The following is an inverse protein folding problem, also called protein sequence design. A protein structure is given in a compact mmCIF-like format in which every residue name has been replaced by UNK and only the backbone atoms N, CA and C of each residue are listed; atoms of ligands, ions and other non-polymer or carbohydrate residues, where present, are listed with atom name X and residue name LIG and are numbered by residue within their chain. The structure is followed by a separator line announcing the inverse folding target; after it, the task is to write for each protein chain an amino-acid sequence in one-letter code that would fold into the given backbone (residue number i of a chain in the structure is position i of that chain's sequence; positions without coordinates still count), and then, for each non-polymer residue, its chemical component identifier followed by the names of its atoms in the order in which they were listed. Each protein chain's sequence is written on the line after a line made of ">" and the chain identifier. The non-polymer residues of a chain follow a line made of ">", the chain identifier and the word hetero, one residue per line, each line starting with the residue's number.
data_IF_127377330103
#
_entry.id   IF_127377330103
#
_cell.length_a   1.000
_cell.length_b   1.000
_cell.length_c   1.000
_cell.angle_alpha   90.00
_cell.angle_beta   90.00
_cell.angle_gamma   90.00
#
_symmetry.space_group_name_H-M   'P 1'
#
loop_
_entity.id
_entity.type
_entity.pdbx_description
1 polymer ?
#
# COMPACT_ATOMS: atom_id res chain seq x y z
N UNK A 1 -13.41 -5.60 11.58
CA UNK A 1 -13.31 -4.46 12.53
C UNK A 1 -15.21 -4.99 12.79
N UNK A 2 -15.82 -4.68 11.82
CA UNK A 2 -17.68 -5.59 11.92
C UNK A 2 -17.72 -6.42 12.60
N UNK A 3 -16.83 -7.65 11.54
CA UNK A 3 -17.00 -8.79 12.08
C UNK A 3 -16.78 -9.30 13.19
N UNK A 4 -15.78 -8.39 13.89
CA UNK A 4 -15.49 -9.13 15.49
C UNK A 4 -16.28 -8.05 16.40
N UNK A 5 -16.79 -6.89 16.25
CA UNK A 5 -18.47 -6.27 16.47
C UNK A 5 -19.74 -7.39 16.84
N UNK A 6 -19.59 -8.04 15.56
CA UNK A 6 -21.30 -8.69 15.17
C UNK A 6 -21.17 -9.94 15.99
N UNK A 7 -19.26 -10.55 16.26
CA UNK A 7 -19.07 -12.09 16.79
C UNK A 7 -19.34 -11.34 18.57
N UNK A 8 -19.49 -10.62 18.84
CA UNK A 8 -19.73 -10.35 20.50
C UNK A 8 -18.60 -9.47 21.11
N UNK A 9 -17.57 -9.43 20.70
CA UNK A 9 -16.24 -8.52 20.62
C UNK A 9 -16.30 -7.32 21.08
N UNK A 10 -15.93 -6.64 22.05
CA UNK A 10 -15.91 -5.27 22.31
C UNK A 10 -14.65 -4.89 21.68
N UNK A 11 -14.78 -3.84 20.61
CA UNK A 11 -13.63 -3.51 19.88
C UNK A 11 -13.49 -1.57 20.16
N UNK A 12 -12.33 -1.41 19.99
CA UNK A 12 -12.10 0.38 20.17
C UNK A 12 -11.11 0.37 19.24
N UNK A 13 -11.13 1.66 18.74
CA UNK A 13 -10.11 2.25 18.10
C UNK A 13 -9.40 3.61 18.97
N UNK A 14 -8.43 3.01 18.92
CA UNK A 14 -7.21 4.11 19.78
C UNK A 14 -6.79 5.10 18.69
N UNK A 15 -6.83 6.39 18.49
CA UNK A 15 -6.01 6.95 17.94
C UNK A 15 -4.83 7.68 18.66
N UNK A 16 -4.05 7.41 18.55
CA UNK A 16 -2.24 7.95 18.82
C UNK A 16 -1.81 8.84 18.04
N UNK A 17 -2.51 8.97 16.97
CA UNK A 17 -1.55 10.32 15.98
C UNK A 17 -0.83 11.18 16.83
N UNK A 18 -1.38 12.15 18.06
CA UNK A 18 -0.84 13.31 18.50
C UNK A 18 0.36 12.64 19.11
N UNK A 19 0.65 11.58 19.38
CA UNK A 19 1.74 11.24 20.05
C UNK A 19 2.98 11.27 18.77
N UNK A 20 2.56 11.11 17.80
CA UNK A 20 3.74 11.42 16.14
C UNK A 20 3.68 12.48 15.33
N UNK A 21 2.72 13.05 15.80
CA UNK A 21 2.65 14.42 14.82
C UNK A 21 2.38 15.37 15.70
N UNK A 22 3.22 16.49 15.32
CA UNK A 22 3.16 18.06 16.00
C UNK A 22 1.93 18.55 15.22
N UNK A 23 1.93 18.53 13.55
CA UNK A 23 0.69 19.43 13.22
C UNK A 23 -0.77 18.54 12.99
N UNK A 24 -2.02 18.99 12.75
CA UNK A 24 -3.43 18.72 12.78
C UNK A 24 -3.07 17.79 11.35
N UNK A 25 -2.03 16.80 10.84
CA UNK A 25 -2.67 16.31 9.35
C UNK A 25 -3.08 15.34 9.70
N UNK A 26 -4.59 15.31 8.75
CA UNK A 26 -5.44 14.34 8.64
C UNK A 26 -6.37 14.79 9.41
N UNK A 27 -6.96 15.64 9.95
CA UNK A 27 -8.67 15.62 10.37
C UNK A 27 -9.46 14.93 8.77
N UNK A 28 -9.16 13.74 8.53
CA UNK A 28 -9.98 12.79 7.97
C UNK A 28 -10.94 12.62 8.80
N UNK A 29 -12.14 13.31 8.84
CA UNK A 29 -13.56 12.99 9.73
C UNK A 29 -13.88 11.81 9.19
N UNK A 30 -12.75 10.52 10.03
CA UNK A 30 -13.18 9.52 10.22
C UNK A 30 -14.38 9.20 10.38
N UNK A 31 -15.48 9.05 10.30
CA UNK A 31 -16.40 8.45 10.72
C UNK A 31 -16.50 7.18 11.11
N UNK A 32 -15.77 7.06 11.95
CA UNK A 32 -15.56 5.67 12.43
C UNK A 32 -16.95 4.87 13.07
N UNK A 33 -17.37 3.83 12.16
CA UNK A 33 -18.86 3.17 13.14
C UNK A 33 -17.99 2.61 14.76
N UNK A 34 -16.93 2.84 14.95
CA UNK A 34 -16.14 2.18 16.11
C UNK A 34 -15.82 3.56 17.44
N UNK A 35 -16.11 2.74 18.23
CA UNK A 35 -16.12 3.84 19.43
C UNK A 35 -14.38 4.12 19.56
N UNK A 36 -13.78 5.57 19.06
CA UNK A 36 -12.70 5.95 19.36
C UNK A 36 -12.51 6.74 20.62
N UNK A 37 -11.25 6.62 20.90
CA UNK A 37 -10.58 6.95 22.01
C UNK A 37 -9.16 7.99 21.51
N UNK A 38 -8.92 9.00 21.51
CA UNK A 38 -7.93 9.97 21.22
C UNK A 38 -7.34 10.27 22.23
N UNK A 39 -5.82 9.70 22.74
CA UNK A 39 -4.82 10.67 23.40
C UNK A 39 -4.06 11.31 23.23
N UNK A 40 -3.80 12.67 23.63
CA UNK A 40 -2.83 13.27 23.74
C UNK A 40 -1.65 13.64 24.15
N UNK A 41 -1.31 12.47 24.73
CA UNK A 41 0.17 12.38 25.35
C UNK A 41 0.05 11.14 25.97
N UNK A 42 1.42 10.47 26.16
CA UNK A 42 1.83 9.14 26.67
C UNK A 42 0.88 8.46 27.80
N UNK A 43 0.71 10.07 28.45
CA UNK A 43 0.35 9.71 30.42
C UNK A 43 -0.80 9.59 30.09
N UNK A 44 -1.86 9.74 29.01
CA UNK A 44 -2.99 9.34 29.10
C UNK A 44 -3.32 8.32 28.36
N UNK A 45 -2.41 7.68 27.51
CA UNK A 45 -2.04 5.97 26.64
C UNK A 45 -1.91 5.43 27.95
N UNK A 46 -0.59 5.87 29.00
CA UNK A 46 -0.32 4.98 29.68
C UNK A 46 -1.19 4.09 30.97
N UNK A 47 -2.31 5.61 31.33
CA UNK A 47 -3.36 4.78 31.94
C UNK A 47 -4.28 4.28 31.36
N UNK A 48 -4.86 4.42 29.99
CA UNK A 48 -5.62 3.63 30.05
C UNK A 48 -4.97 2.06 29.46
N UNK A 49 -3.79 1.85 29.42
CA UNK A 49 -3.20 0.68 29.42
C UNK A 49 -3.25 -0.24 30.44
N UNK A 50 -2.79 0.55 31.88
CA UNK A 50 -3.04 0.47 33.32
C UNK A 50 -4.85 -0.37 33.53
N UNK A 51 -5.49 -0.03 32.91
CA UNK A 51 -6.72 -0.39 33.23
C UNK A 51 -7.74 -1.42 32.27
N UNK A 52 -6.39 -1.55 31.19
CA UNK A 52 -7.09 -2.73 30.08
C UNK A 52 -7.07 -4.54 30.84
N UNK A 53 -8.68 -4.71 30.04
CA UNK A 53 -8.61 -6.32 30.70
C UNK A 53 -7.46 -7.04 30.28
N UNK A 54 -6.90 -8.66 31.07
CA UNK A 54 -6.24 -9.16 30.78
C UNK A 54 -6.06 -9.98 29.28
N UNK A 55 -7.03 -10.16 28.26
CA UNK A 55 -7.70 -10.88 27.74
C UNK A 55 -7.39 -10.20 26.14
N UNK A 56 -6.79 -8.96 26.53
CA UNK A 56 -7.45 -7.57 25.51
C UNK A 56 -5.91 -7.91 24.31
N UNK A 57 -6.34 -7.92 23.16
CA UNK A 57 -5.56 -8.19 22.10
C UNK A 57 -5.42 -6.53 21.18
N UNK A 58 -4.16 -5.96 21.40
CA UNK A 58 -4.37 -4.76 20.63
C UNK A 58 -2.97 -5.40 19.62
N UNK A 59 -4.18 -4.94 18.28
CA UNK A 59 -3.94 -5.21 17.19
C UNK A 59 -2.71 -3.51 16.59
N UNK A 60 -1.51 -3.30 15.87
CA UNK A 60 -0.95 -2.40 15.87
C UNK A 60 -1.15 -2.53 14.16
N UNK A 61 -1.64 -1.42 13.98
CA UNK A 61 -1.89 -1.06 12.49
C UNK A 61 -0.46 0.19 11.99
N UNK A 62 0.37 0.21 13.22
CA UNK A 62 2.01 1.15 12.83
C UNK A 62 3.21 0.58 12.56
N UNK A 63 4.00 0.89 11.39
CA UNK A 63 5.52 -0.19 11.23
C UNK A 63 6.14 0.18 12.19
N UNK A 64 6.27 -1.22 12.26
CA UNK A 64 7.33 -1.55 13.84
C UNK A 64 8.61 -1.02 13.62
N UNK A 65 8.80 0.70 13.99
CA UNK A 65 10.22 1.07 14.02
C UNK A 65 10.81 1.77 14.31
N UNK A 66 11.73 2.85 14.96
CA UNK A 66 12.38 3.49 15.79
C UNK A 66 11.14 4.92 16.50
N UNK A 67 10.68 4.86 15.92
CA UNK A 67 9.23 5.71 15.85
C UNK A 67 8.45 5.56 17.06
N UNK A 68 8.18 4.26 17.49
CA UNK A 68 6.94 3.13 17.92
C UNK A 68 8.07 2.64 19.15
N UNK A 69 9.20 2.90 19.57
CA UNK A 69 9.90 2.10 20.78
C UNK A 69 9.19 2.56 21.92
N UNK A 70 8.97 3.89 22.00
CA UNK A 70 8.02 4.43 23.59
C UNK A 70 7.35 3.36 23.88
N UNK A 71 6.57 3.42 22.64
CA UNK A 71 5.18 2.56 22.81
C UNK A 71 5.45 1.26 23.22
N UNK A 72 5.89 0.37 22.31
CA UNK A 72 6.22 -0.85 23.17
C UNK A 72 6.78 -1.36 24.23
N UNK A 73 7.69 -0.27 25.01
CA UNK A 73 8.14 -0.28 26.30
C UNK A 73 7.19 -0.19 27.09
N UNK A 74 6.16 0.55 26.97
CA UNK A 74 4.40 0.32 27.84
C UNK A 74 4.00 -0.78 27.51
N UNK A 75 3.83 -1.37 26.01
CA UNK A 75 3.33 -2.30 25.99
C UNK A 75 3.61 -3.66 26.62
N UNK A 76 5.39 -3.65 26.76
CA UNK A 76 6.27 -4.75 27.48
C UNK A 76 6.14 -4.48 29.00
N UNK A 77 5.81 -3.27 29.66
CA UNK A 77 5.40 -2.98 31.03
C UNK A 77 4.15 -3.38 31.53
N UNK A 78 2.98 -3.33 30.67
CA UNK A 78 1.81 -3.41 31.16
C UNK A 78 1.04 -5.28 30.67
N UNK A 79 2.43 -5.65 29.87
CA UNK A 79 2.55 -7.18 29.25
C UNK A 79 1.13 -7.44 28.26
N UNK A 80 0.64 -6.51 27.46
CA UNK A 80 -0.44 -6.52 26.54
C UNK A 80 0.03 -7.58 25.53
N UNK A 81 -1.27 -8.46 24.89
CA UNK A 81 -1.33 -8.81 24.11
C UNK A 81 -1.15 -8.16 23.03
N UNK A 82 0.31 -8.37 21.75
CA UNK A 82 0.38 -7.58 20.67
C UNK A 82 0.09 -8.30 19.49
N UNK A 83 -0.94 -7.76 18.63
CA UNK A 83 -1.03 -8.44 17.27
C UNK A 83 -0.73 -6.98 15.94
N UNK A 84 -0.04 -7.52 15.06
CA UNK A 84 0.58 -6.62 13.98
C UNK A 84 -0.19 -7.46 12.36
N UNK A 85 -0.20 -6.44 11.61
CA UNK A 85 -0.04 -7.37 10.48
C UNK A 85 0.84 -6.90 9.33
N UNK A 86 1.46 -7.91 8.66
CA UNK A 86 2.25 -7.71 7.51
C UNK A 86 1.98 -8.04 5.82
N UNK A 87 1.03 -6.90 5.65
CA UNK A 87 0.47 -7.23 4.43
C UNK A 87 0.73 -5.95 3.16
N UNK A 88 -0.03 -6.07 1.97
CA UNK A 88 -0.03 -5.13 1.37
C UNK A 88 1.13 -4.64 0.74
N UNK A 89 2.24 -5.61 0.59
CA UNK A 89 3.91 -5.21 -0.26
C UNK A 89 3.86 -5.61 -1.27
N UNK A 90 4.76 -5.09 -2.57
CA UNK A 90 4.77 -5.22 -3.61
C UNK A 90 6.39 -4.95 -3.98
N UNK A 91 6.66 -5.48 -5.13
CA UNK A 91 8.28 -6.08 -5.54
C UNK A 91 9.10 -4.29 -5.20
N UNK A 92 9.95 -4.29 -3.98
CA UNK A 92 10.94 -3.42 -3.85
C UNK A 92 12.22 -3.20 -4.73
N UNK A 93 12.28 -1.90 -5.45
CA UNK A 93 14.01 -2.52 -5.68
C UNK A 93 14.98 -2.46 -4.38
N UNK A 94 15.55 -3.15 -4.64
CA UNK A 94 16.55 -3.55 -4.16
C UNK A 94 17.41 -2.11 -3.47
N UNK A 95 18.03 -1.80 -2.42
CA UNK A 95 18.17 -0.64 -2.79
C UNK A 95 20.29 -0.94 -2.74
N UNK A 96 19.99 -0.69 -4.22
CA UNK A 96 21.92 -0.22 -4.59
C UNK A 96 21.97 0.82 -3.65
N UNK A 97 22.99 0.79 -2.46
CA UNK A 97 23.53 1.39 -1.86
C UNK A 97 23.72 2.69 -2.61
N UNK A 98 22.83 3.63 -2.66
CA UNK A 98 23.18 5.10 -2.90
C UNK A 98 24.77 5.38 -2.35
N UNK A 99 25.66 5.71 -3.15
CA UNK A 99 26.83 6.20 -2.73
C UNK A 99 26.95 6.52 -1.82
N UNK A 100 27.54 6.55 0.04
CA UNK A 100 27.59 6.83 1.18
C UNK A 100 27.14 8.45 0.97
N UNK A 101 28.21 9.27 0.13
CA UNK A 101 28.38 10.34 -0.14
C UNK A 101 26.67 11.24 -0.78
N UNK A 102 25.67 10.21 -1.25
CA UNK A 102 24.03 10.95 -1.84
C UNK A 102 23.29 10.63 -0.68
N UNK A 103 23.58 10.04 -0.30
CA UNK A 103 22.90 9.84 1.67
C UNK A 103 23.53 10.48 2.39
N UNK A 104 24.67 11.54 2.70
CA UNK A 104 24.94 12.56 3.50
C UNK A 104 24.32 14.04 3.07
N UNK A 105 24.54 13.76 1.98
CA UNK A 105 23.90 15.27 1.52
C UNK A 105 22.24 15.36 1.77
N UNK A 106 21.58 14.58 1.83
CA UNK A 106 20.13 14.74 1.47
C UNK A 106 19.46 14.21 3.32
N UNK A 107 20.30 13.62 4.43
CA UNK A 107 20.04 13.48 5.21
C UNK A 107 19.40 14.70 6.05
N UNK A 108 18.17 14.27 6.44
CA UNK A 108 17.29 15.12 7.15
C UNK A 108 17.49 14.85 8.61
N UNK A 109 17.49 16.02 9.61
CA UNK A 109 17.68 15.55 10.68
C UNK A 109 16.46 14.31 11.62
N UNK A 110 15.82 14.26 11.13
CA UNK A 110 14.33 13.51 11.15
C UNK A 110 14.87 11.85 11.00
N UNK A 111 15.51 11.87 9.83
CA UNK A 111 16.04 10.28 9.24
C UNK A 111 17.37 10.12 9.84
N UNK A 112 18.08 10.78 10.45
CA UNK A 112 19.54 10.81 11.65
C UNK A 112 18.31 10.12 12.56
N UNK A 113 17.55 10.91 13.30
CA UNK A 113 16.81 10.60 14.71
C UNK A 113 16.30 8.90 14.33
N UNK A 114 15.92 8.91 13.67
CA UNK A 114 14.59 7.70 13.36
C UNK A 114 15.47 6.24 12.91
N UNK A 115 16.54 6.84 12.35
CA UNK A 115 18.08 6.11 12.31
C UNK A 115 18.34 5.23 13.33
N UNK A 116 18.49 5.70 14.73
CA UNK A 116 19.20 5.69 15.66
C UNK A 116 17.84 5.13 16.66
N UNK A 117 16.79 5.93 16.71
CA UNK A 117 15.57 5.03 17.61
C UNK A 117 15.38 4.02 17.00
N UNK A 118 15.53 2.93 15.71
CA UNK A 118 15.53 2.36 14.80
C UNK A 118 16.45 1.13 15.28
N UNK A 119 17.80 1.93 15.67
CA UNK A 119 18.66 0.86 16.41
C UNK A 119 18.29 0.68 17.27
N UNK A 120 18.12 1.63 18.34
CA UNK A 120 17.90 0.98 19.80
C UNK A 120 16.72 0.53 20.33
N UNK A 121 16.04 0.52 19.26
CA UNK A 121 14.85 -0.46 19.78
C UNK A 121 14.74 -2.33 19.26
N UNK A 122 15.91 -2.23 18.18
CA UNK A 122 16.76 -3.54 17.77
C UNK A 122 17.73 -4.10 19.09
N UNK A 123 17.88 -3.12 19.65
CA UNK A 123 18.95 -3.55 20.88
C UNK A 123 17.83 -4.03 22.16
N UNK A 124 16.92 -3.11 22.29
CA UNK A 124 16.36 -3.56 22.89
C UNK A 124 15.29 -4.99 22.95
N UNK A 125 14.97 -4.87 21.59
CA UNK A 125 14.29 -6.21 21.65
C UNK A 125 15.55 -7.26 21.73
N UNK A 126 16.96 -7.12 21.75
CA UNK A 126 17.73 -8.19 21.30
C UNK A 126 17.93 -8.36 23.02
N UNK A 127 17.77 -7.63 24.12
CA UNK A 127 17.89 -7.49 25.36
C UNK A 127 16.70 -7.98 25.90
N UNK A 128 15.72 -8.17 25.57
CA UNK A 128 14.55 -8.39 25.56
C UNK A 128 13.16 -7.32 26.43
N UNK A 129 13.72 -6.50 26.81
CA UNK A 129 13.66 -4.83 26.90
C UNK A 129 12.16 -4.23 26.73
N UNK A 130 12.10 -4.80 25.37
CA UNK A 130 10.65 -4.51 24.51
C UNK A 130 10.49 -6.13 24.21
N UNK A 131 9.14 -6.59 24.39
CA UNK A 131 8.31 -7.83 24.02
C UNK A 131 8.04 -8.22 22.30
N UNK A 132 8.46 -9.28 21.97
CA UNK A 132 7.77 -9.66 20.51
C UNK A 132 6.33 -9.34 20.14
N UNK A 133 5.85 -9.71 19.25
CA UNK A 133 4.86 -9.53 18.95
C UNK A 133 3.98 -11.21 19.44
N UNK A 134 2.68 -11.15 19.93
CA UNK A 134 1.95 -12.86 20.24
C UNK A 134 1.22 -13.13 18.73
N UNK A 135 0.91 -12.39 18.56
CA UNK A 135 0.24 -12.51 17.08
C UNK A 135 1.02 -11.72 15.68
N UNK A 136 1.60 -12.46 14.75
CA UNK A 136 1.50 -11.57 13.58
C UNK A 136 0.75 -12.16 12.30
N UNK A 137 0.11 -11.27 11.47
CA UNK A 137 -0.86 -11.93 10.60
C UNK A 137 -0.27 -11.35 8.94
N UNK A 138 -0.30 -12.42 8.06
CA UNK A 138 1.02 -12.00 7.16
C UNK A 138 0.06 -12.64 5.52
N UNK A 139 -0.05 -11.34 5.06
CA UNK A 139 -0.31 -11.33 3.34
C UNK A 139 0.72 -11.64 2.33
N UNK A 140 0.96 -13.14 2.14
CA UNK A 140 1.81 -13.48 1.03
C UNK A 140 2.82 -13.72 1.68
N UNK A 141 3.85 -14.40 0.88
CA UNK A 141 4.82 -14.30 1.70
C UNK A 141 5.81 -13.48 1.80
N UNK A 142 6.04 -11.99 1.25
CA UNK A 142 6.59 -10.84 1.12
C UNK A 142 5.66 -10.04 2.66
N UNK A 143 5.08 -10.34 2.95
CA UNK A 143 3.73 -9.76 3.86
C UNK A 143 4.16 -9.23 5.01
N UNK A 144 5.79 -9.76 5.88
CA UNK A 144 6.53 -9.78 6.98
C UNK A 144 7.22 -8.23 6.87
N UNK A 145 7.59 -8.03 5.57
CA UNK A 145 7.92 -6.94 5.31
C UNK A 145 7.37 -5.63 5.82
N UNK A 146 6.03 -5.59 5.43
CA UNK A 146 5.05 -4.22 5.38
C UNK A 146 4.80 -4.07 7.38
N UNK A 147 5.17 -5.39 7.94
CA UNK A 147 5.44 -4.85 9.20
C UNK A 147 6.26 -4.30 9.70
N UNK A 148 7.22 -4.18 8.98
CA UNK A 148 8.88 -2.55 9.81
C UNK A 148 9.62 -4.08 9.92
N UNK A 149 10.36 -3.74 11.36
CA UNK A 149 11.63 -4.22 11.06
C UNK A 149 11.30 -5.92 12.47
N UNK A 150 11.01 -6.82 11.59
CA UNK A 150 10.05 -7.49 12.31
C UNK A 150 10.81 -8.86 11.41
N UNK A 151 11.94 -9.76 12.25
CA UNK A 151 12.69 -10.60 11.85
C UNK A 151 12.09 -12.47 11.79
N UNK A 152 12.78 -13.35 11.42
CA UNK A 152 12.33 -14.11 11.67
C UNK A 152 12.75 -14.82 13.03
N UNK A 153 13.10 -14.60 13.68
CA UNK A 153 13.86 -14.68 15.14
C UNK A 153 12.73 -14.53 16.07
N UNK A 154 12.05 -13.11 15.66
CA UNK A 154 10.76 -12.45 16.37
C UNK A 154 9.55 -13.53 16.44
N UNK A 155 9.52 -13.98 15.00
CA UNK A 155 8.47 -14.90 14.66
C UNK A 155 8.39 -16.44 15.68
N UNK A 156 9.85 -17.08 16.61
CA UNK A 156 10.11 -17.94 16.57
C UNK A 156 8.53 -18.24 17.95
N UNK A 157 8.33 -17.49 18.96
CA UNK A 157 7.05 -17.51 19.70
C UNK A 157 6.09 -16.83 19.68
N UNK A 158 5.64 -16.18 18.03
CA UNK A 158 4.60 -15.97 17.57
C UNK A 158 4.13 -16.61 16.97
N UNK A 159 2.53 -16.53 17.27
CA UNK A 159 1.19 -17.37 16.17
C UNK A 159 1.07 -16.43 14.69
N UNK A 160 1.80 -17.68 14.19
CA UNK A 160 1.78 -16.57 12.61
C UNK A 160 0.25 -16.92 11.64
N UNK A 161 -0.37 -16.07 11.04
CA UNK A 161 -1.54 -16.28 10.72
C UNK A 161 -1.44 -15.91 9.58
N UNK A 162 -1.94 -16.57 8.48
CA UNK A 162 -1.72 -16.42 6.92
C UNK A 162 -3.03 -15.70 6.32
N UNK A 163 -3.16 -14.78 5.90
CA UNK A 163 -4.42 -13.50 5.95
C UNK A 163 -3.47 -13.42 4.25
N UNK A 164 -5.08 -12.81 3.64
CA UNK A 164 -4.60 -12.15 2.58
C UNK A 164 -4.31 -10.65 2.37
N UNK A 165 -3.96 -9.86 1.30
CA UNK A 165 -3.87 -8.53 0.77
C UNK A 165 -5.38 -8.04 0.85
N UNK A 166 -5.13 -6.23 0.83
CA UNK A 166 -6.79 -5.92 1.07
C UNK A 166 -7.43 -6.22 -0.43
N UNK A 167 -6.28 -5.98 -1.30
CA UNK A 167 -6.71 -6.36 -2.88
C UNK A 167 -7.27 -7.55 -3.25
N UNK A 168 -6.73 -8.42 -3.15
CA UNK A 168 -6.62 -9.74 -3.05
C UNK A 168 -8.32 -9.97 -2.55
N UNK A 169 -8.83 -9.35 -1.03
CA UNK A 169 -9.78 -9.57 -0.66
C UNK A 169 -11.31 -8.73 -1.04
N UNK A 170 -10.69 -7.98 -1.74
CA UNK A 170 -11.45 -7.22 -2.62
C UNK A 170 -11.68 -7.96 -4.11
N UNK A 171 -10.63 -8.86 -5.22
CA UNK A 171 -10.71 -9.67 -5.67
C UNK A 171 -11.74 -10.84 -5.73
N UNK A 172 -11.45 -10.98 -4.59
CA UNK A 172 -12.37 -12.58 -4.07
C UNK A 172 -13.96 -12.32 -3.77
N UNK A 173 -14.34 -11.16 -3.52
CA UNK A 173 -15.73 -10.59 -3.61
C UNK A 173 -16.43 -10.23 -5.14
N UNK A 174 -15.22 -9.31 -6.12
CA UNK A 174 -15.91 -9.23 -7.24
C UNK A 174 -15.73 -10.58 -8.34
N UNK A 175 -14.78 -11.24 -8.33
CA UNK A 175 -14.89 -12.21 -9.53
C UNK A 175 -15.76 -13.11 -9.64
N UNK A 176 -17.06 -12.66 -8.56
CA UNK A 176 -18.19 -13.79 -9.09
C UNK A 176 -19.07 -12.96 -9.34
N UNK A 177 -18.73 -11.59 -9.37
CA UNK A 177 -19.71 -10.43 -9.65
C UNK A 177 -19.92 -10.20 -11.36
N UNK A 178 -20.99 -10.18 -11.78
CA UNK A 178 -21.31 -10.19 -13.44
C UNK A 178 -21.66 -8.48 -14.02
N UNK A 179 -21.76 -7.86 -12.65
CA UNK A 179 -22.13 -6.59 -13.09
C UNK A 179 -20.74 -5.52 -13.65
N UNK A 180 -21.04 -4.90 -14.76
CA UNK A 180 -20.57 -4.01 -15.23
C UNK A 180 -20.35 -2.93 -15.01
N UNK A 181 -19.50 -2.03 -14.82
CA UNK A 181 -19.31 -0.60 -14.42
C UNK A 181 -19.32 0.24 -15.92
N UNK A 182 -18.50 -0.24 -17.11
CA UNK A 182 -18.38 0.10 -18.22
C UNK A 182 -19.18 -1.07 -19.28
N UNK A 183 -19.88 -0.31 -20.64
CA UNK A 183 -20.23 -0.80 -21.70
C UNK A 183 -19.07 -1.36 -22.38
N UNK A 184 -18.77 -2.57 -23.29
CA UNK A 184 -18.00 -2.63 -24.29
C UNK A 184 -16.33 -2.23 -23.74
N UNK A 185 -15.38 -2.28 -24.98
CA UNK A 185 -13.96 -2.56 -24.48
C UNK A 185 -13.47 -1.38 -24.28
N UNK A 186 -12.45 -1.64 -23.62
CA UNK A 186 -11.55 -0.44 -22.97
C UNK A 186 -10.11 -0.55 -22.44
N UNK A 187 -9.35 0.61 -22.34
CA UNK A 187 -7.94 0.33 -21.74
C UNK A 187 -8.11 1.04 -20.34
N UNK A 188 -7.30 0.64 -19.46
CA UNK A 188 -7.60 1.16 -18.26
C UNK A 188 -6.40 1.81 -18.07
N UNK A 189 -6.38 3.35 -17.30
CA UNK A 189 -5.14 4.12 -16.57
C UNK A 189 -5.10 3.41 -15.07
N UNK A 190 -3.96 3.14 -14.53
CA UNK A 190 -4.30 2.64 -13.05
C UNK A 190 -3.88 4.41 -12.65
N UNK A 191 -4.45 5.74 -12.07
CA UNK A 191 -3.57 6.50 -11.68
C UNK A 191 -3.17 6.75 -10.39
N UNK A 192 -2.08 7.85 -10.50
CA UNK A 192 -1.13 7.92 -8.95
C UNK A 192 -1.39 9.19 -8.36
N UNK A 193 -2.22 10.27 -9.29
CA UNK A 193 -1.89 11.36 -8.92
C UNK A 193 -0.67 12.12 -8.82
N UNK A 194 0.26 11.58 -9.50
CA UNK A 194 2.05 11.67 -9.64
C UNK A 194 2.11 13.66 -9.19
N UNK A 195 1.86 14.77 -10.14
CA UNK A 195 2.09 16.02 -9.93
C UNK A 195 1.25 16.43 -8.66
N UNK A 196 0.52 15.96 -7.85
CA UNK A 196 -0.62 16.61 -7.54
C UNK A 196 -0.88 16.23 -5.80
N UNK A 197 -0.05 14.43 -5.83
CA UNK A 197 -0.15 13.74 -4.25
C UNK A 197 0.31 14.99 -3.20
N UNK A 198 -0.12 14.95 -2.31
CA UNK A 198 -0.46 15.48 -1.17
C UNK A 198 1.14 15.17 -0.42
N UNK A 199 1.50 13.96 -0.43
CA UNK A 199 3.03 13.30 0.02
C UNK A 199 3.93 13.83 -0.54
N UNK A 200 4.02 14.33 -2.30
CA UNK A 200 4.88 15.30 -2.38
C UNK A 200 5.38 16.33 -2.11
N UNK A 201 4.42 16.73 -1.36
CA UNK A 201 4.66 18.39 -1.05
C UNK A 201 4.79 18.02 0.43
N UNK A 202 4.53 17.07 1.53
CA UNK A 202 4.62 16.70 2.66
C UNK A 202 6.10 16.02 2.97
N UNK A 203 6.77 15.46 1.93
CA UNK A 203 7.93 14.78 2.03
C UNK A 203 8.91 15.54 1.37
N UNK A 204 8.38 16.60 0.65
CA UNK A 204 9.67 17.98 0.39
C UNK A 204 9.69 17.29 -1.13
N UNK A 205 9.30 16.48 -1.41
CA UNK A 205 9.83 15.96 -2.76
C UNK A 205 9.67 16.64 -3.72
N UNK A 206 10.94 16.34 -5.00
CA UNK A 206 10.65 16.86 -6.07
C UNK A 206 9.33 15.91 -6.87
N UNK A 207 8.68 17.04 -7.46
CA UNK A 207 7.52 16.56 -8.22
C UNK A 207 7.35 17.27 -9.44
N UNK A 208 6.79 16.18 -10.81
CA UNK A 208 6.56 16.97 -12.10
C UNK A 208 5.75 18.13 -12.01
N UNK A 209 5.67 19.33 -12.56
CA UNK A 209 4.33 19.83 -12.76
C UNK A 209 3.43 19.70 -13.55
N UNK A 210 2.10 19.68 -13.27
CA UNK A 210 0.94 19.19 -13.68
C UNK A 210 0.46 19.92 -15.26
N UNK A 211 1.31 21.00 -15.76
CA UNK A 211 1.32 21.38 -16.84
C UNK A 211 2.61 20.58 -18.00
N UNK A 212 2.99 20.10 -16.98
CA UNK A 212 4.37 19.07 -17.74
C UNK A 212 3.85 17.63 -17.89
N UNK A 213 3.45 17.54 -16.71
CA UNK A 213 3.04 16.20 -16.54
C UNK A 213 1.76 15.59 -17.87
N UNK A 214 0.38 16.29 -17.85
CA UNK A 214 -1.15 15.81 -18.03
C UNK A 214 -0.69 15.95 -19.62
N UNK A 215 -0.06 17.09 -20.50
CA UNK A 215 -0.36 17.27 -21.87
C UNK A 215 0.62 16.12 -22.46
N UNK A 216 1.47 15.87 -21.98
CA UNK A 216 2.44 14.55 -22.16
C UNK A 216 1.61 13.09 -22.29
N UNK A 217 0.75 12.85 -21.60
CA UNK A 217 -0.07 11.83 -20.70
C UNK A 217 -1.10 11.40 -21.90
N UNK A 218 -1.83 12.88 -22.05
CA UNK A 218 -3.08 12.58 -22.85
C UNK A 218 -2.57 12.38 -24.52
N UNK A 219 -1.43 13.36 -25.10
CA UNK A 219 -0.87 12.54 -26.07
C UNK A 219 -0.49 11.68 -26.57
N UNK A 220 0.32 10.91 -25.12
CA UNK A 220 0.10 9.44 -25.15
C UNK A 220 -1.18 8.52 -25.66
N UNK A 221 -1.96 8.93 -24.09
CA UNK A 221 -3.53 8.20 -24.45
C UNK A 221 -4.42 8.35 -25.68
N UNK A 222 -3.77 9.49 -26.40
CA UNK A 222 -4.21 9.86 -27.94
C UNK A 222 -3.48 8.85 -29.04
N UNK A 223 -2.79 8.49 -28.92
CA UNK A 223 -1.99 7.19 -29.57
C UNK A 223 -2.74 6.28 -29.30
N UNK A 224 -2.42 5.68 -27.63
CA UNK A 224 -2.99 4.54 -27.35
C UNK A 224 -4.48 4.36 -28.03
N UNK A 225 -5.23 5.04 -27.82
CA UNK A 225 -6.73 5.06 -28.16
C UNK A 225 -6.80 4.96 -29.53
N UNK A 226 -5.77 5.85 -31.27
CA UNK A 226 -5.75 5.56 -32.05
C UNK A 226 -5.38 3.84 -32.50
N UNK A 227 -4.35 3.48 -32.04
CA UNK A 227 -4.01 2.33 -32.41
C UNK A 227 -4.49 1.21 -31.92
N UNK A 228 -5.30 1.46 -31.05
CA UNK A 228 -6.35 -0.41 -30.54
C UNK A 228 -7.75 0.16 -30.83
N UNK A 229 -7.83 1.53 -31.45
CA UNK A 229 -9.49 1.82 -31.19
C UNK A 229 -10.33 1.25 -30.19
N UNK A 230 -9.81 1.38 -29.26
CA UNK A 230 -10.54 1.63 -27.59
C UNK A 230 -10.16 2.88 -26.91
N UNK A 231 -11.81 3.38 -26.15
CA UNK A 231 -10.76 4.84 -25.31
C UNK A 231 -10.16 3.98 -23.75
N UNK A 232 -9.34 4.94 -23.41
CA UNK A 232 -8.94 5.10 -22.29
C UNK A 232 -9.52 5.91 -21.20
N UNK A 233 -9.64 4.90 -20.05
CA UNK A 233 -10.71 4.95 -18.68
C UNK A 233 -9.53 5.03 -17.76
N UNK A 234 -10.09 6.35 -16.67
CA UNK A 234 -8.94 6.56 -15.61
C UNK A 234 -9.53 6.13 -14.76
N UNK A 235 -8.95 5.17 -13.71
CA UNK A 235 -9.05 5.09 -12.15
C UNK A 235 -8.52 6.44 -11.49
N UNK A 236 -9.13 6.93 -10.92
CA UNK A 236 -8.55 7.82 -10.12
C UNK A 236 -7.57 7.40 -9.03
N UNK A 237 -6.75 8.04 -8.69
CA UNK A 237 -6.19 7.60 -7.39
C UNK A 237 -7.31 8.07 -5.94
N UNK A 238 -7.70 7.42 -4.67
CA UNK A 238 -8.68 8.33 -4.05
C UNK A 238 -8.31 9.47 -3.47
N UNK A 239 -7.28 9.97 -3.33
CA UNK A 239 -6.57 11.83 -2.28
C UNK A 239 -6.84 12.40 -3.98
N UNK A 240 -7.32 12.04 -4.98
CA UNK A 240 -7.55 12.79 -6.61
C UNK A 240 -8.61 13.99 -6.38
N UNK A 241 -8.83 14.56 -5.48
CA UNK A 241 -10.20 15.27 -5.22
C UNK A 241 -10.32 16.41 -6.29
N UNK A 242 -9.33 16.73 -7.07
CA UNK A 242 -9.18 17.91 -7.85
C UNK A 242 -9.35 17.26 -9.35
N UNK A 243 -10.00 16.47 -10.05
CA UNK A 243 -10.59 16.09 -10.98
C UNK A 243 -12.08 15.70 -11.09
N UNK A 244 -12.24 15.91 -9.96
CA UNK A 244 -14.08 16.11 -9.18
C UNK A 244 -14.45 18.09 -10.39
N UNK A 245 -13.39 18.67 -10.07
CA UNK A 245 -13.36 20.22 -10.54
C UNK A 245 -12.97 20.72 -11.83
N UNK A 246 -11.73 19.60 -12.24
CA UNK A 246 -10.83 20.03 -13.57
C UNK A 246 -10.62 18.96 -14.12
N UNK A 247 -10.63 19.27 -15.49
CA UNK A 247 -9.87 18.37 -16.78
C UNK A 247 -8.61 18.00 -16.70
N UNK A 248 -7.96 17.55 -16.32
CA UNK A 248 -6.69 17.05 -16.81
C UNK A 248 -6.12 15.66 -17.61
N UNK A 249 -7.48 14.89 -18.04
CA UNK A 249 -7.49 14.01 -19.08
C UNK A 249 -8.40 14.38 -20.43
N UNK A 250 -8.50 15.22 -20.89
CA UNK A 250 -8.46 15.80 -22.09
C UNK A 250 -10.26 15.25 -22.55
N UNK A 251 -11.18 14.76 -21.31
CA UNK A 251 -12.39 14.91 -21.25
C UNK A 251 -12.71 13.20 -21.04
N UNK A 252 -11.64 12.28 -21.50
CA UNK A 252 -11.69 11.21 -20.87
C UNK A 252 -12.51 10.69 -19.34
N UNK A 253 -13.02 9.62 -19.50
CA UNK A 253 -13.64 9.11 -18.08
C UNK A 253 -13.00 8.81 -16.98
N UNK A 254 -13.41 9.48 -16.10
CA UNK A 254 -12.25 9.35 -14.54
C UNK A 254 -13.32 8.76 -13.81
N UNK A 255 -13.14 7.53 -13.32
CA UNK A 255 -14.01 7.06 -12.30
C UNK A 255 -13.04 6.71 -10.93
N UNK A 256 -14.25 7.07 -9.89
CA UNK A 256 -13.65 7.05 -8.18
C UNK A 256 -13.78 5.80 -7.63
N UNK A 257 -12.74 4.90 -6.81
CA UNK A 257 -13.07 3.94 -5.92
C UNK A 257 -13.82 3.09 -7.00
N UNK A 258 -13.19 2.74 -7.96
CA UNK A 258 -13.95 1.63 -8.99
C UNK A 258 -12.41 1.17 -9.66
N UNK A 259 -11.14 0.79 -9.06
CA UNK A 259 -10.22 0.45 -9.62
C UNK A 259 -10.54 -1.07 -9.85
N UNK A 260 -10.91 -2.31 -8.87
CA UNK A 260 -11.23 -3.33 -9.13
C UNK A 260 -11.62 -3.99 -9.77
N UNK A 261 -13.08 -3.18 -9.55
CA UNK A 261 -13.96 -3.56 -11.23
C UNK A 261 -13.98 -3.09 -12.21
N UNK A 262 -12.90 -1.77 -12.82
CA UNK A 262 -12.45 -1.88 -13.70
C UNK A 262 -11.66 -2.43 -14.44
N UNK A 263 -10.56 -3.04 -13.66
CA UNK A 263 -9.51 -3.86 -13.71
C UNK A 263 -9.52 -5.38 -14.12
N UNK A 264 -10.71 -5.79 -13.63
CA UNK A 264 -11.82 -6.79 -13.97
C UNK A 264 -12.20 -7.12 -15.29
N UNK A 265 -12.43 -5.93 -15.96
CA UNK A 265 -13.13 -5.83 -17.01
C UNK A 265 -12.80 -5.06 -18.31
N UNK A 266 -11.47 -4.38 -17.71
CA UNK A 266 -10.75 -4.35 -19.11
C UNK A 266 -10.09 -4.98 -20.06
N UNK A 267 -9.63 -4.48 -21.16
CA UNK A 267 -8.78 -5.42 -21.95
C UNK A 267 -7.71 -5.56 -22.07
N UNK A 268 -7.00 -4.02 -21.24
CA UNK A 268 -5.57 -4.03 -20.51
C UNK A 268 -5.56 -3.03 -19.93
N UNK A 269 -3.94 -2.74 -19.13
CA UNK A 269 -4.06 -1.67 -18.06
C UNK A 269 -2.48 -1.58 -17.86
N UNK A 270 -2.73 0.05 -18.24
CA UNK A 270 -1.82 0.85 -18.31
C UNK A 270 -1.50 1.58 -16.97
N UNK A 271 0.10 1.56 -16.70
CA UNK A 271 0.09 2.08 -14.41
C UNK A 271 1.74 2.66 -14.35
N UNK A 272 1.69 3.50 -13.81
CA UNK A 272 3.15 3.11 -13.27
C UNK A 272 3.46 2.48 -12.46
N UNK A 273 4.01 2.73 -10.84
CA UNK A 273 3.99 2.08 -9.95
C UNK A 273 2.94 1.84 -8.78
N UNK A 274 1.53 1.90 -9.20
CA UNK A 274 0.58 1.85 -7.99
C UNK A 274 0.41 0.61 -7.44
N UNK A 275 -0.01 0.95 -6.05
CA UNK A 275 -0.36 -0.73 -5.64
C UNK A 275 -1.46 -1.40 -5.85
N UNK A 276 -2.33 -0.19 -6.77
CA UNK A 276 -3.90 -1.27 -7.47
C UNK A 276 -3.56 -1.93 -8.79
N UNK A 277 -1.86 -2.09 -9.20
CA UNK A 277 -1.22 -3.29 -10.24
C UNK A 277 -1.64 -4.43 -9.38
N UNK A 278 -2.21 -5.04 -7.95
CA UNK A 278 -2.70 -6.16 -7.45
C UNK A 278 -3.72 -6.49 -8.27
N UNK A 279 -5.01 -5.21 -8.85
CA UNK A 279 -5.99 -6.48 -9.35
C UNK A 279 -5.64 -6.40 -10.75
N UNK A 280 -4.80 -5.87 -11.72
CA UNK A 280 -4.79 -6.29 -13.53
C UNK A 280 -3.84 -7.77 -13.09
N UNK A 281 -2.88 -7.92 -11.97
CA UNK A 281 -2.65 -9.17 -11.68
C UNK A 281 -3.47 -10.40 -11.45
N UNK A 282 -4.22 -10.23 -10.29
CA UNK A 282 -4.84 -11.48 -10.07
C UNK A 282 -6.43 -11.66 -10.73
N UNK A 283 -6.36 -10.34 -11.64
CA UNK A 283 -7.60 -10.74 -12.69
C UNK A 283 -7.03 -11.45 -14.11
N UNK A 284 -5.80 -11.62 -14.85
CA UNK A 284 -5.23 -12.12 -14.97
C UNK A 284 -4.87 -10.74 -16.48
N UNK A 285 -4.79 -9.43 -16.40
CA UNK A 285 -4.89 -8.64 -17.01
C UNK A 285 -3.16 -8.23 -17.51
N UNK A 286 -3.34 -8.11 -18.96
CA UNK A 286 -1.81 -7.52 -19.67
C UNK A 286 -2.03 -5.80 -19.01
N UNK A 287 -0.42 -5.87 -18.56
CA UNK A 287 -0.03 -4.42 -17.53
C UNK A 287 0.86 -4.22 -19.12
N UNK A 288 1.09 -2.95 -19.19
CA UNK A 288 1.53 -2.12 -19.84
C UNK A 288 2.15 -0.99 -19.03
N UNK A 289 3.45 -1.40 -18.13
CA UNK A 289 4.09 -0.14 -17.48
C UNK A 289 4.40 1.13 -18.36
N UNK A 290 4.86 2.11 -17.73
CA UNK A 290 4.97 4.00 -18.46
C UNK A 290 5.62 4.56 -17.27
N UNK A 291 6.12 5.41 -18.10
CA UNK A 291 7.53 6.38 -17.12
C UNK A 291 7.79 7.80 -18.38
N UNK A 292 8.45 8.56 -18.12
CA UNK A 292 9.02 9.72 -18.39
C UNK A 292 10.08 9.83 -18.12
N UNK A 293 11.24 10.53 -19.50
CA UNK A 293 12.22 11.23 -18.36
C UNK A 293 12.45 12.21 -17.81
N UNK A 294 11.12 13.00 -17.35
CA UNK A 294 10.97 14.01 -15.97
C UNK A 294 10.54 13.19 -14.89
N UNK A 295 10.06 11.84 -14.86
CA UNK A 295 9.59 10.94 -13.90
C UNK A 295 11.21 9.96 -13.37
N UNK A 296 11.97 9.87 -14.47
CA UNK A 296 13.65 9.17 -14.16
C UNK A 296 14.30 10.03 -13.50
N UNK A 297 14.17 11.45 -13.67
CA UNK A 297 14.84 12.42 -13.43
C UNK A 297 14.38 12.91 -11.95
N UNK A 298 13.55 13.10 -11.46
CA UNK A 298 13.01 14.40 -10.53
C UNK A 298 11.92 13.11 -9.62
N UNK A 299 11.83 11.75 -9.83
CA UNK A 299 11.14 11.20 -9.08
C UNK A 299 11.64 9.87 -9.29
N UNK A 300 12.92 9.33 -8.88
CA UNK A 300 13.57 8.32 -8.92
C UNK A 300 13.11 7.55 -8.73
N UNK A 301 12.40 7.40 -7.65
CA UNK A 301 11.97 6.04 -6.54
C UNK A 301 10.95 5.61 -6.90
N UNK A 302 9.88 6.22 -7.83
CA UNK A 302 9.02 6.03 -8.51
C UNK A 302 9.21 5.32 -9.62
N UNK A 303 10.49 5.85 -10.47
CA UNK A 303 10.62 5.38 -11.51
C UNK A 303 11.56 4.14 -11.26
N UNK A 304 11.88 3.88 -10.13
CA UNK A 304 12.80 2.75 -10.13
C UNK A 304 11.49 1.70 -9.59
N UNK A 305 10.58 2.27 -8.98
CA UNK A 305 9.19 1.02 -8.60
C UNK A 305 8.86 0.46 -9.72
N UNK A 306 8.43 1.37 -10.94
CA UNK A 306 7.75 1.21 -11.89
C UNK A 306 8.69 -0.18 -12.80
N UNK A 307 9.91 0.16 -12.65
CA UNK A 307 10.97 -0.50 -13.27
C UNK A 307 11.09 -2.15 -12.77
N UNK A 308 10.32 -1.93 -11.23
CA UNK A 308 10.44 -3.27 -10.25
C UNK A 308 9.36 -4.00 -10.55
N UNK A 309 8.50 -3.39 -10.74
CA UNK A 309 6.90 -3.96 -10.59
C UNK A 309 7.43 -4.50 -12.74
N UNK A 310 7.89 -4.24 -13.35
CA UNK A 310 7.98 -4.56 -14.66
C UNK A 310 8.72 -5.70 -15.05
N UNK A 311 9.90 -5.65 -14.27
CA UNK A 311 11.05 -6.63 -14.36
C UNK A 311 10.07 -8.12 -13.59
N UNK A 312 9.75 -7.87 -12.34
CA UNK A 312 9.15 -9.10 -11.55
C UNK A 312 7.88 -9.08 -12.26
N UNK A 313 7.09 -9.09 -13.20
CA UNK A 313 5.91 -9.44 -13.99
C UNK A 313 5.97 -9.79 -15.56
N UNK A 314 7.76 -9.41 -16.08
CA UNK A 314 7.71 -9.79 -17.17
C UNK A 314 7.42 -8.97 -18.35
N UNK A 315 7.09 -7.59 -17.83
CA UNK A 315 6.37 -6.57 -18.97
C UNK A 315 7.49 -5.68 -19.59
N UNK A 316 7.20 -4.78 -20.41
CA UNK A 316 7.74 -3.81 -20.42
C UNK A 316 7.64 -2.52 -20.33
N UNK A 317 8.55 -1.67 -20.28
CA UNK A 317 8.55 -0.32 -19.74
C UNK A 317 8.52 0.84 -20.45
N UNK A 318 7.48 1.55 -20.93
CA UNK A 318 7.57 2.75 -22.32
C UNK A 318 6.90 4.11 -21.90
N UNK A 319 8.35 4.91 -22.32
CA UNK A 319 8.62 6.48 -21.88
C UNK A 319 7.62 7.12 -22.87
N UNK A 320 6.16 7.57 -22.39
CA UNK A 320 5.14 8.07 -22.84
C UNK A 320 5.44 9.44 -23.19
N UNK A 321 6.37 10.35 -23.21
CA UNK A 321 7.02 11.42 -23.42
C UNK A 321 7.90 11.30 -24.51
N UNK A 322 8.02 10.27 -25.12
CA UNK A 322 8.30 9.70 -26.50
C UNK A 322 7.62 9.45 -27.93
N UNK A 323 7.48 10.87 -28.30
CA UNK A 323 6.04 10.99 -29.66
C UNK A 323 6.29 9.51 -30.73
N UNK A 324 7.27 9.42 -31.13
CA UNK A 324 7.40 8.37 -32.36
C UNK A 324 7.04 7.09 -31.91
N UNK A 325 7.34 5.99 -30.55
CA UNK A 325 7.13 4.81 -30.60
C UNK A 325 5.99 4.76 -30.71
N UNK A 326 5.48 3.48 -31.42
CA UNK A 326 4.21 2.78 -31.01
C UNK A 326 4.25 1.86 -30.08
N UNK A 327 3.00 1.69 -29.55
CA UNK A 327 2.89 1.22 -28.19
C UNK A 327 3.03 -0.06 -28.12
N UNK A 328 3.76 -0.60 -27.66
CA UNK A 328 4.54 -2.43 -27.53
C UNK A 328 3.71 -2.93 -26.21
N UNK A 329 2.31 -3.44 -26.65
CA UNK A 329 2.31 -4.26 -25.77
C UNK A 329 2.27 -5.70 -25.85
N UNK A 330 3.21 -6.20 -24.60
CA UNK A 330 2.72 -7.78 -24.53
C UNK A 330 1.93 -8.53 -24.86
N UNK A 331 2.03 -9.25 -25.62
CA UNK A 331 0.54 -10.12 -26.08
C UNK A 331 0.56 -11.16 -25.66
N UNK A 332 1.15 -11.90 -24.58
CA UNK A 332 0.67 -13.19 -23.65
C UNK A 332 1.45 -12.43 -22.16
N UNK A 333 0.30 -12.97 -21.37
CA UNK A 333 0.83 -13.20 -20.21
C UNK A 333 1.99 -14.11 -19.44
N UNK A 334 2.92 -13.49 -18.76
CA UNK A 334 3.82 -14.29 -17.95
C UNK A 334 2.99 -15.08 -17.09
N UNK A 335 2.49 -15.97 -17.37
CA UNK A 335 1.22 -16.98 -16.35
C UNK A 335 2.33 -17.17 -14.92
N UNK A 336 3.34 -17.75 -15.24
CA UNK A 336 4.32 -18.24 -13.87
C UNK A 336 4.59 -17.13 -13.02
N UNK A 337 5.18 -16.08 -13.73
CA UNK A 337 5.29 -14.57 -12.60
C UNK A 337 4.19 -13.92 -11.95
N UNK A 338 3.20 -13.88 -13.23
CA UNK A 338 1.86 -13.70 -12.29
C UNK A 338 1.60 -14.39 -11.08
N UNK A 339 1.55 -15.73 -11.10
CA UNK A 339 1.41 -16.35 -10.12
C UNK A 339 2.41 -16.29 -8.91
N UNK A 340 3.67 -15.99 -9.45
CA UNK A 340 5.12 -15.80 -7.95
C UNK A 340 4.29 -14.70 -7.27
N UNK A 341 4.12 -13.14 -8.69
CA UNK A 341 3.59 -12.58 -7.77
C UNK A 341 2.47 -12.30 -6.77
N UNK A 342 1.05 -13.38 -6.59
CA UNK A 342 0.32 -13.52 -6.15
C UNK A 342 0.33 -14.23 -5.15
N UNK A 343 0.91 -15.32 -4.85
CA UNK A 343 1.69 -15.90 -3.90
C UNK A 343 2.52 -14.93 -2.78
N UNK A 344 3.79 -13.85 -3.42
CA UNK A 344 4.49 -13.76 -2.81
C UNK A 344 3.68 -12.18 -2.22
N UNK A 345 2.76 -11.51 -2.97
CA UNK A 345 2.46 -9.97 -2.71
C UNK A 345 0.95 -10.35 -2.04
N UNK A 346 0.04 -11.28 -2.42
CA UNK A 346 -1.08 -11.38 -1.99
C UNK A 346 -1.91 -11.73 -1.08
N UNK A 347 -1.60 -13.33 -1.42
CA UNK A 347 -2.39 -14.39 -0.63
C UNK A 347 -0.88 -15.54 -0.43
N UNK A 348 -2.15 -16.67 0.23
CA UNK A 348 -1.15 -17.84 0.51
C UNK A 348 -2.03 -18.88 -0.04
N UNK A 349 -1.66 -20.20 0.02
CA UNK A 349 -2.45 -21.24 -0.90
C UNK A 349 -3.39 -21.69 -0.08
N UNK A 350 -3.25 -21.60 1.39
CA UNK A 350 -4.10 -21.81 2.51
C UNK A 350 -5.32 -21.15 2.66
N UNK A 351 -5.19 -19.68 1.62
CA UNK A 351 -5.78 -18.84 1.79
C UNK A 351 -6.26 -18.32 1.16
N UNK A 352 -6.50 -18.68 0.29
CA UNK A 352 -6.85 -17.94 -1.75
C UNK A 352 -8.17 -17.99 -1.91
N UNK A 353 -8.96 -19.08 -0.98
CA UNK A 353 -10.75 -18.90 -1.25
C UNK A 353 -11.21 -18.38 -0.71
N UNK A 354 -10.52 -17.98 0.65
CA UNK A 354 -10.87 -17.32 1.96
C UNK A 354 -11.15 -15.47 2.35
N UNK A 355 -11.86 -14.84 2.65
CA UNK A 355 -11.54 -13.98 2.80
C UNK A 355 -10.79 -13.55 4.37
N UNK A 356 -9.93 -12.60 4.41
CA UNK A 356 -9.40 -12.36 5.69
C UNK A 356 -10.23 -11.65 6.79
N UNK A 357 -11.47 -11.75 6.35
CA UNK A 357 -12.48 -11.33 7.75
C UNK A 357 -12.93 -12.55 8.26
N UNK A 358 -13.07 -13.41 7.37
CA UNK A 358 -13.28 -14.67 7.52
C UNK A 358 -12.76 -15.61 8.93
N UNK A 359 -11.34 -15.27 8.68
CA UNK A 359 -10.12 -16.09 8.82
C UNK A 359 -9.82 -14.89 10.51
N UNK A 360 -9.88 -13.94 10.41
CA UNK A 360 -9.81 -13.13 11.49
C UNK A 360 -10.69 -13.38 12.64
N UNK A 361 -11.93 -13.71 12.05
CA UNK A 361 -13.45 -14.30 13.07
C UNK A 361 -13.03 -15.25 13.55
N UNK A 362 -13.06 -16.26 12.96
CA UNK A 362 -11.91 -17.17 13.22
C UNK A 362 -11.31 -17.79 14.20
N UNK A 363 -10.38 -16.89 14.14
CA UNK A 363 -9.00 -17.04 14.96
C UNK A 363 -8.97 -16.06 16.63
N UNK A 364 -10.13 -15.51 16.05
CA UNK A 364 -10.83 -15.42 18.02
C UNK A 364 -11.42 -15.18 18.51
N UNK A 365 -12.18 -16.44 18.00
CA UNK A 365 -13.10 -17.11 18.56
C UNK A 365 -12.62 -18.60 19.09
N UNK A 366 -11.68 -18.82 18.49
CA UNK A 366 -10.80 -20.14 19.19
C UNK A 366 -10.17 -19.68 20.35
#
# INVERSE_FOLDING_TARGET
>A
MSEALDSGFEVEYWDISKLFFVSNYGQEDSSHLLPTKKFKNYHELEQALRILKKRTLIISIMTFDGRVRHLYHLFTKYKCVLGIFGRNMFPLSPNKSCSIFHKISNLNFSMIKNFFQTRMLMIDQKFTRIKDHDIVFVGGNCGLRGAGHITSKNLQNAEVIKINSNDYDRYLQLRKNSNRLIEGKYILFLDEYLPLHPDTKLLSLDAIKPEEYYPLLNAYFDRVEKQFGMPVVIAAHPKALRYKEENFFGGRSVYFDSSAILCRDADFVIAHASTSVNYPVVFGKKLHFITSKSIERKMKSIHQNVICFAKYLGCNVQYFDQPHESVNLIEVLDEERYRAYKYDFQTSFETEEKLTKDIFVKFICE
#
